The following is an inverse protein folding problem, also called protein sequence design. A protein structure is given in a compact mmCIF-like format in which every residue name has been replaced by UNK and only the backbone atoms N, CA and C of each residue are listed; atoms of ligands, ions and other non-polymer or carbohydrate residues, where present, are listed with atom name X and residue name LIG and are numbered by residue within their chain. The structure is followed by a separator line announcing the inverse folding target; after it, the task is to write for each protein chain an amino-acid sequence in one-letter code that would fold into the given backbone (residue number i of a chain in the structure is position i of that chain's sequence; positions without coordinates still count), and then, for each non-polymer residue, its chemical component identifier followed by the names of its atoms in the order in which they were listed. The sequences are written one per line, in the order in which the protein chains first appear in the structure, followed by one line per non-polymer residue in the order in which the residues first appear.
data_IF_375357478200
#
_entry.id   IF_375357478200
#
_cell.length_a   1.000
_cell.length_b   1.000
_cell.length_c   1.000
_cell.angle_alpha   90.00
_cell.angle_beta   90.00
_cell.angle_gamma   90.00
#
_symmetry.space_group_name_H-M   'P 1'
#
loop_
_entity.id
_entity.type
_entity.pdbx_description
1 polymer ?
#
# COMPACT_ATOMS: atom_id res chain seq x y z
N UNK A 1 30.53 -9.04 29.18
CA UNK A 1 29.14 -8.97 30.03
C UNK A 1 28.45 -8.87 29.07
N UNK A 2 27.01 -9.54 29.39
CA UNK A 2 26.31 -9.72 28.55
C UNK A 2 25.50 -7.92 29.12
N UNK A 3 25.20 -7.68 28.73
CA UNK A 3 24.32 -6.38 29.00
C UNK A 3 22.84 -6.27 28.38
N UNK A 4 22.05 -6.34 29.59
CA UNK A 4 20.81 -6.60 29.08
C UNK A 4 19.90 -5.51 28.40
N UNK A 5 19.65 -5.70 27.33
CA UNK A 5 19.30 -4.84 26.45
C UNK A 5 17.77 -4.30 26.98
N UNK A 6 17.73 -2.94 26.68
CA UNK A 6 16.31 -1.68 27.52
C UNK A 6 15.19 -2.50 26.87
N UNK A 7 14.36 -3.59 26.84
CA UNK A 7 13.02 -3.73 25.83
C UNK A 7 12.05 -2.84 26.55
N UNK A 8 11.26 -1.89 25.24
CA UNK A 8 10.18 -1.82 25.75
C UNK A 8 8.60 -2.27 25.26
N UNK A 9 8.05 -2.53 26.23
CA UNK A 9 6.80 -3.33 25.86
C UNK A 9 5.34 -2.40 26.16
N UNK A 10 4.35 -2.56 25.03
CA UNK A 10 3.18 -2.09 24.33
C UNK A 10 2.02 -2.26 24.26
N UNK A 11 0.83 -2.00 24.51
CA UNK A 11 -0.31 -2.66 24.37
C UNK A 11 -1.24 -2.02 23.85
N UNK A 12 -2.42 -1.85 22.63
CA UNK A 12 -3.51 -1.46 22.06
C UNK A 12 -4.93 -2.35 22.88
N UNK A 13 -6.00 -1.83 22.49
CA UNK A 13 -6.88 -2.77 22.53
C UNK A 13 -7.52 -1.62 21.52
N UNK A 14 -9.21 -2.50 21.44
CA UNK A 14 -9.92 -1.64 20.68
C UNK A 14 -11.14 -2.84 20.83
N UNK A 15 -12.70 -2.32 20.46
CA UNK A 15 -13.78 -3.30 20.03
C UNK A 15 -14.22 -3.01 18.73
N UNK A 16 -13.86 -4.02 17.97
CA UNK A 16 -14.13 -4.04 16.53
C UNK A 16 -15.65 -4.72 16.36
N UNK A 17 -16.24 -4.80 14.70
CA UNK A 17 -17.72 -5.19 14.80
C UNK A 17 -17.06 -6.63 14.26
N UNK A 18 -18.18 -7.41 14.08
CA UNK A 18 -17.95 -8.75 13.70
C UNK A 18 -17.47 -9.83 14.44
N UNK A 19 -17.02 -11.11 14.14
CA UNK A 19 -16.30 -12.31 14.58
C UNK A 19 -15.46 -12.25 15.02
N UNK A 20 -14.46 -12.63 15.80
CA UNK A 20 -13.38 -12.56 15.88
C UNK A 20 -12.34 -13.73 14.89
N UNK A 21 -13.29 -14.75 14.19
CA UNK A 21 -12.72 -15.21 13.20
C UNK A 21 -12.65 -14.35 11.99
N UNK A 22 -13.49 -13.60 11.69
CA UNK A 22 -13.99 -12.13 10.69
C UNK A 22 -12.78 -11.27 10.72
N UNK A 23 -12.71 -11.18 11.99
CA UNK A 23 -11.53 -10.19 12.25
C UNK A 23 -10.32 -10.51 12.16
N UNK A 24 -9.93 -11.86 12.06
CA UNK A 24 -8.63 -12.31 12.58
C UNK A 24 -8.12 -12.70 10.95
N UNK A 25 -9.24 -12.99 9.77
CA UNK A 25 -8.62 -12.89 8.61
C UNK A 25 -8.42 -11.87 7.94
N UNK A 26 -9.17 -10.56 7.99
CA UNK A 26 -8.71 -9.59 8.03
C UNK A 26 -7.32 -9.00 7.86
N UNK A 27 -7.32 -9.12 9.50
CA UNK A 27 -5.61 -8.87 9.58
C UNK A 27 -4.63 -10.02 9.22
N UNK A 28 -4.87 -11.28 8.55
CA UNK A 28 -4.57 -12.46 8.24
C UNK A 28 -4.42 -12.64 6.62
N UNK A 29 -4.95 -11.36 6.11
CA UNK A 29 -4.80 -11.64 4.61
C UNK A 29 -3.95 -9.93 4.44
N UNK A 30 -2.27 -10.36 4.18
CA UNK A 30 -1.58 -8.79 4.28
C UNK A 30 -1.34 -8.46 3.14
N UNK A 31 -1.87 -9.21 1.76
CA UNK A 31 -1.70 -8.64 0.59
C UNK A 31 -3.17 -7.35 0.08
N UNK A 32 -3.80 -7.47 1.42
CA UNK A 32 -4.88 -6.13 1.13
C UNK A 32 -4.63 -5.27 2.39
N UNK A 33 -3.52 -5.66 3.44
CA UNK A 33 -3.06 -4.05 4.28
C UNK A 33 -3.17 -2.96 3.55
N UNK A 34 -2.14 -2.58 2.22
CA UNK A 34 -2.14 -1.38 1.13
C UNK A 34 -3.65 -0.50 0.94
N UNK A 35 -4.96 -0.97 0.87
CA UNK A 35 -6.24 -0.79 1.58
C UNK A 35 -7.00 -0.38 2.44
N UNK A 36 -6.26 -1.46 3.34
CA UNK A 36 -6.99 -1.53 4.52
C UNK A 36 -6.56 -0.45 5.49
N UNK A 37 -4.98 -0.67 6.05
CA UNK A 37 -4.32 0.05 7.26
C UNK A 37 -3.64 1.35 6.36
N UNK A 38 -4.23 2.50 7.52
CA UNK A 38 -3.89 3.79 7.21
C UNK A 38 -1.97 3.25 6.90
N UNK A 39 -1.19 3.25 7.73
CA UNK A 39 0.04 3.59 7.33
C UNK A 39 1.01 2.34 6.17
N UNK A 40 0.06 1.05 5.92
CA UNK A 40 0.93 0.28 5.10
C UNK A 40 0.78 0.70 3.47
N UNK A 41 1.61 1.12 2.96
CA UNK A 41 2.24 1.35 1.77
C UNK A 41 1.95 0.03 0.40
N UNK A 42 2.87 -0.64 1.18
CA UNK A 42 2.56 -1.67 -0.13
C UNK A 42 3.19 -2.54 0.61
N UNK A 43 3.19 -4.06 0.19
CA UNK A 43 3.25 -5.70 1.04
C UNK A 43 4.11 -6.54 -0.21
N UNK A 44 5.24 -6.85 -0.12
CA UNK A 44 5.68 -8.31 -1.18
C UNK A 44 5.79 -9.18 -0.32
N UNK A 45 5.02 -10.16 -0.94
CA UNK A 45 4.30 -11.60 0.09
C UNK A 45 5.63 -12.62 -0.69
N UNK A 46 6.54 -13.34 0.43
CA UNK A 46 7.14 -14.19 -0.24
C UNK A 46 6.94 -15.20 -0.18
N UNK A 47 5.70 -15.80 0.35
CA UNK A 47 4.80 -17.22 0.43
C UNK A 47 4.19 -17.42 1.83
N UNK A 48 3.67 -18.18 2.19
CA UNK A 48 3.15 -19.08 3.18
C UNK A 48 3.46 -20.77 3.31
N UNK A 49 3.59 -21.15 4.37
CA UNK A 49 4.05 -22.52 4.61
C UNK A 49 2.98 -22.64 5.70
N UNK A 50 2.15 -23.55 5.61
CA UNK A 50 0.93 -23.75 6.38
C UNK A 50 0.68 -22.25 7.38
N UNK A 51 0.75 -22.74 8.57
CA UNK A 51 0.78 -21.32 9.87
C UNK A 51 1.80 -20.11 9.84
N UNK A 52 2.72 -20.28 9.25
CA UNK A 52 3.97 -19.24 8.59
C UNK A 52 3.70 -18.65 7.43
N UNK A 53 4.36 -17.04 7.26
CA UNK A 53 4.42 -16.63 6.26
C UNK A 53 5.61 -15.72 6.75
N UNK A 54 5.89 -15.40 5.44
CA UNK A 54 7.29 -14.19 5.35
C UNK A 54 6.71 -13.07 4.20
N UNK A 55 6.97 -11.53 4.87
CA UNK A 55 6.48 -10.51 3.62
C UNK A 55 7.73 -9.39 3.86
N UNK A 56 7.67 -8.46 3.10
CA UNK A 56 8.51 -7.23 3.26
C UNK A 56 7.22 -6.12 3.28
N UNK A 57 7.44 -5.55 3.87
CA UNK A 57 6.19 -4.25 3.71
C UNK A 57 6.94 -2.64 3.63
N UNK A 58 6.63 -1.88 3.45
CA UNK A 58 6.38 -0.36 3.49
C UNK A 58 5.22 0.26 3.86
N UNK A 59 6.02 1.01 4.74
CA UNK A 59 4.72 1.69 5.55
C UNK A 59 5.34 3.33 5.88
N UNK A 60 4.34 3.75 6.38
CA UNK A 60 4.58 5.40 6.75
C UNK A 60 4.86 5.30 8.09
N UNK A 61 5.39 5.90 8.59
CA UNK A 61 6.53 5.55 9.98
C UNK A 61 7.21 7.17 10.36
N UNK A 62 6.63 7.91 11.29
CA UNK A 62 6.71 9.18 11.44
C UNK A 62 6.79 10.09 10.32
N UNK A 63 6.39 10.17 9.10
CA UNK A 63 5.64 10.58 8.15
C UNK A 63 7.02 10.01 7.06
N UNK A 64 7.68 9.06 7.00
CA UNK A 64 8.58 8.98 6.13
C UNK A 64 7.84 7.37 6.16
N UNK A 65 8.81 6.72 4.55
CA UNK A 65 8.54 5.39 4.49
C UNK A 65 9.38 4.85 5.07
N UNK A 66 8.68 3.76 6.18
CA UNK A 66 9.57 2.77 6.32
C UNK A 66 9.77 1.40 5.65
N UNK A 67 10.82 0.14 5.56
CA UNK A 67 10.20 -0.80 5.18
C UNK A 67 11.56 -1.72 6.01
N UNK A 68 11.09 -3.14 6.28
CA UNK A 68 11.26 -4.09 6.86
C UNK A 68 10.55 -5.65 6.77
N UNK A 69 11.25 -6.67 6.62
CA UNK A 69 10.95 -8.13 6.50
C UNK A 69 10.67 -8.70 7.99
N UNK A 70 9.31 -9.12 7.82
CA UNK A 70 8.72 -9.49 8.55
C UNK A 70 8.14 -11.09 8.68
N UNK A 71 8.31 -11.74 9.42
CA UNK A 71 7.53 -13.42 9.62
C UNK A 71 6.70 -13.37 10.67
N UNK A 72 5.67 -14.11 10.51
CA UNK A 72 4.44 -14.16 11.16
C UNK A 72 4.11 -16.06 11.41
N UNK A 73 3.39 -15.85 12.28
CA UNK A 73 3.05 -17.34 12.92
C UNK A 73 1.01 -17.15 12.94
N UNK A 74 0.72 -17.62 12.28
CA UNK A 74 -0.72 -17.22 12.73
C UNK A 74 -1.56 -18.71 13.27
N UNK A 75 -2.33 -18.54 14.42
CA UNK A 75 -2.86 -19.47 14.83
C UNK A 75 -4.83 -19.45 14.54
N UNK A 76 -4.98 -20.13 13.89
CA UNK A 76 -6.69 -19.97 13.78
C UNK A 76 -7.50 -20.35 14.72
N UNK A 77 -6.83 -21.26 15.42
CA UNK A 77 -7.83 -22.30 16.61
C UNK A 77 -7.45 -21.18 18.09
N UNK A 78 -6.88 -20.13 18.19
CA UNK A 78 -6.44 -19.74 19.67
C UNK A 78 -6.77 -18.13 19.22
N UNK A 79 -7.03 -17.58 17.76
CA UNK A 79 -7.58 -16.54 16.76
C UNK A 79 -5.81 -16.14 17.19
N UNK A 80 -4.82 -16.04 16.61
CA UNK A 80 -3.60 -14.73 17.37
C UNK A 80 -2.61 -14.90 16.43
N UNK A 81 -2.09 -13.70 16.05
CA UNK A 81 -1.01 -13.48 15.07
C UNK A 81 0.23 -13.31 15.69
N UNK A 82 1.28 -13.45 15.69
CA UNK A 82 2.24 -13.39 16.44
C UNK A 82 3.54 -12.77 15.11
N UNK A 83 3.95 -11.92 15.72
CA UNK A 83 5.07 -11.37 14.49
C UNK A 83 6.30 -11.18 14.91
N UNK A 84 7.53 -10.72 14.13
CA UNK A 84 8.82 -10.40 14.48
C UNK A 84 9.32 -9.61 12.90
N UNK A 85 9.80 -8.47 13.56
CA UNK A 85 11.22 -8.25 12.41
C UNK A 85 12.27 -9.02 12.06
N UNK A 86 12.21 -10.05 10.87
CA UNK A 86 13.08 -10.53 10.62
C UNK A 86 14.95 -10.18 10.74
N UNK A 87 14.22 -8.51 9.80
CA UNK A 87 15.91 -7.86 9.89
C UNK A 87 14.94 -6.19 9.85
N UNK A 88 15.22 -5.67 11.39
CA UNK A 88 14.47 -4.60 11.52
C UNK A 88 15.78 -3.34 11.27
N UNK A 89 15.81 -2.21 11.46
CA UNK A 89 16.97 -1.02 10.08
C UNK A 89 16.26 0.02 11.61
N UNK A 90 17.80 0.67 12.04
CA UNK A 90 18.26 1.35 12.65
C UNK A 90 17.05 2.78 12.63
N UNK A 91 16.57 3.33 13.94
CA UNK A 91 16.93 2.88 15.54
C UNK A 91 16.25 1.43 15.97
N UNK A 92 15.44 1.19 14.95
CA UNK A 92 15.04 -0.76 15.75
C UNK A 92 16.10 -0.96 15.85
N UNK A 93 16.30 -1.86 16.98
CA UNK A 93 17.32 -3.24 16.87
C UNK A 93 16.44 -4.47 17.15
N UNK A 94 15.11 -4.85 17.42
CA UNK A 94 14.33 -5.99 17.38
C UNK A 94 12.89 -5.14 17.70
N UNK A 95 12.36 -5.83 17.09
CA UNK A 95 10.56 -5.41 16.85
C UNK A 95 9.89 -6.83 17.26
N UNK A 96 8.95 -7.48 17.65
CA UNK A 96 8.10 -8.47 17.40
C UNK A 96 6.39 -8.04 18.52
N UNK A 97 5.30 -8.89 18.12
CA UNK A 97 4.54 -9.01 18.50
C UNK A 97 3.57 -9.65 18.23
N UNK A 98 2.17 -9.63 19.03
CA UNK A 98 1.03 -10.48 18.77
C UNK A 98 -0.25 -9.71 18.84
N UNK A 99 -1.30 -10.04 17.81
CA UNK A 99 -1.99 -10.28 17.77
C UNK A 99 -3.60 -10.60 18.57
N UNK A 100 -4.66 -10.59 19.14
CA UNK A 100 -5.28 -11.21 19.42
C UNK A 100 -6.84 -11.36 19.30
N UNK A 101 -7.34 -11.81 19.03
CA UNK A 101 -8.73 -11.91 18.85
C UNK A 101 -9.76 -12.25 19.84
N UNK A 102 -10.73 -11.57 20.65
CA UNK A 102 -11.57 -12.63 21.55
C UNK A 102 -12.63 -11.54 21.31
N UNK A 103 -14.16 -12.74 21.65
CA UNK A 103 -15.42 -12.19 21.79
C UNK A 103 -15.46 -10.91 22.97
N UNK A 104 -15.85 -9.69 22.32
CA UNK A 104 -16.38 -8.35 23.71
C UNK A 104 -17.52 -8.96 24.04
N UNK A 105 -17.85 -8.47 25.25
CA UNK A 105 -18.98 -8.90 26.25
C UNK A 105 -19.99 -7.90 25.64
N UNK A 106 -20.39 -7.01 24.95
CA UNK A 106 -21.20 -6.18 24.33
C UNK A 106 -21.64 -6.60 23.05
N UNK A 107 -20.72 -7.59 22.42
CA UNK A 107 -20.72 -8.27 21.14
C UNK A 107 -19.50 -7.20 20.40
N UNK A 108 -19.19 -8.15 18.68
CA UNK A 108 -18.46 -7.83 18.64
C UNK A 108 -17.03 -8.40 19.02
N UNK A 109 -15.31 -7.96 18.61
CA UNK A 109 -14.48 -8.47 19.03
C UNK A 109 -13.57 -7.60 19.32
N UNK A 110 -13.09 -8.22 20.67
CA UNK A 110 -12.26 -7.09 21.52
C UNK A 110 -10.84 -7.87 20.89
N UNK A 111 -10.36 -6.49 20.10
CA UNK A 111 -8.61 -6.48 19.11
C UNK A 111 -7.72 -6.12 20.40
N UNK A 112 -6.36 -7.09 20.73
CA UNK A 112 -5.63 -6.58 21.42
C UNK A 112 -4.14 -6.85 20.61
N UNK A 113 -3.99 -5.41 20.14
CA UNK A 113 -2.17 -5.63 19.37
C UNK A 113 -0.92 -5.03 20.77
N UNK A 114 0.23 -6.09 20.55
CA UNK A 114 1.07 -5.74 21.41
C UNK A 114 2.23 -6.00 20.98
N UNK A 115 3.06 -4.72 21.27
CA UNK A 115 4.19 -4.88 20.55
C UNK A 115 5.54 -4.90 21.66
N UNK A 116 6.58 -5.49 21.54
CA UNK A 116 8.26 -5.60 22.01
C UNK A 116 9.12 -5.38 21.38
N UNK A 117 10.08 -4.30 21.67
CA UNK A 117 10.97 -3.95 20.64
C UNK A 117 12.68 -3.42 21.55
N UNK A 118 13.37 -3.29 21.08
CA UNK A 118 14.73 -2.84 21.90
C UNK A 118 15.03 -2.02 20.58
N UNK A 119 16.68 -1.11 20.88
CA UNK A 119 16.49 -0.07 20.08
C UNK A 119 18.01 -0.46 20.06
N UNK A 120 19.08 0.36 19.12
CA UNK A 120 20.32 -0.16 18.94
C UNK A 120 21.26 1.13 19.88
N UNK A 121 22.47 0.12 20.41
CA UNK A 121 22.59 1.14 21.81
C UNK A 121 22.19 1.17 23.14
N UNK A 122 21.13 0.86 22.96
CA UNK A 122 19.60 1.55 24.33
C UNK A 122 19.53 2.78 24.24
N UNK A 123 19.81 3.68 23.34
CA UNK A 123 19.88 4.83 23.31
C UNK A 123 17.97 5.35 23.46
N UNK A 124 18.26 6.12 24.90
CA UNK A 124 16.86 6.33 25.82
C UNK A 124 15.52 7.36 24.27
N UNK A 125 16.47 8.33 23.68
CA UNK A 125 15.55 9.03 22.56
C UNK A 125 15.52 8.11 21.39
N UNK A 126 16.04 7.14 20.92
CA UNK A 126 15.79 6.53 20.01
C UNK A 126 14.28 5.45 20.81
N UNK A 127 14.57 4.82 21.58
CA UNK A 127 13.43 4.23 22.57
C UNK A 127 12.15 4.87 22.77
N UNK A 128 12.31 6.44 22.36
CA UNK A 128 11.21 7.06 23.18
C UNK A 128 10.73 7.73 21.54
N UNK A 129 11.45 7.56 20.85
CA UNK A 129 10.94 7.86 18.74
C UNK A 129 10.40 6.61 18.51
N UNK A 130 10.69 5.77 18.77
CA UNK A 130 9.67 4.04 18.26
C UNK A 130 8.73 4.10 19.16
N UNK A 131 8.68 4.41 20.38
CA UNK A 131 7.55 4.05 21.30
C UNK A 131 6.58 5.49 21.00
N UNK A 132 6.78 6.54 20.75
CA UNK A 132 5.62 7.35 20.19
C UNK A 132 5.20 6.55 18.75
N UNK A 133 6.09 6.26 17.51
CA UNK A 133 5.68 5.62 16.69
C UNK A 133 4.66 4.65 16.38
N UNK A 134 4.83 3.84 17.48
CA UNK A 134 3.79 2.57 17.65
C UNK A 134 2.85 3.31 18.56
N UNK A 135 2.31 4.07 19.47
CA UNK A 135 1.34 4.17 20.28
C UNK A 135 0.57 5.33 19.13
N UNK A 136 1.43 5.81 18.32
CA UNK A 136 0.64 6.76 17.30
C UNK A 136 0.09 5.56 16.22
N UNK A 137 0.69 4.74 15.77
CA UNK A 137 0.57 4.09 14.93
C UNK A 137 -0.79 2.96 15.35
N UNK A 138 -0.38 2.32 16.04
CA UNK A 138 -1.44 0.94 16.68
C UNK A 138 -2.89 1.32 17.25
N UNK A 139 -3.57 2.44 17.42
CA UNK A 139 -4.50 3.33 17.80
C UNK A 139 -5.25 3.37 16.31
N UNK A 140 -4.49 3.92 15.05
CA UNK A 140 -4.84 4.32 13.81
C UNK A 140 -5.13 2.90 12.88
N UNK A 141 -4.26 1.70 12.85
CA UNK A 141 -4.48 0.44 12.60
C UNK A 141 -5.45 -0.33 13.20
N UNK A 142 -6.03 -0.01 14.42
CA UNK A 142 -6.84 -0.64 15.45
C UNK A 142 -8.25 0.10 14.72
N UNK A 143 -8.49 1.66 15.06
CA UNK A 143 -9.11 2.28 14.23
C UNK A 143 -9.81 1.97 12.29
N UNK A 144 -8.69 1.78 11.44
CA UNK A 144 -9.04 1.20 10.29
C UNK A 144 -9.48 -0.09 10.41
N UNK A 145 -9.11 -1.25 11.00
CA UNK A 145 -9.88 -2.49 11.03
C UNK A 145 -11.14 -2.10 11.78
N UNK A 146 -11.23 -1.43 12.54
CA UNK A 146 -12.91 -1.11 13.07
C UNK A 146 -13.92 -0.75 12.02
N UNK A 147 -13.53 -0.02 11.38
CA UNK A 147 -13.75 0.97 10.15
C UNK A 147 -14.05 0.10 9.12
N UNK A 148 -13.00 -1.25 8.69
CA UNK A 148 -13.17 -1.84 7.63
C UNK A 148 -13.97 -3.43 7.73
N UNK A 149 -14.00 -3.77 9.69
CA UNK A 149 -14.75 -4.66 9.34
C UNK A 149 -16.35 -4.54 9.86
N UNK A 150 -16.52 -3.23 10.04
CA UNK A 150 -18.09 -2.06 10.12
C UNK A 150 -18.69 -2.48 8.75
N UNK A 151 -18.27 -2.39 7.77
CA UNK A 151 -18.73 -2.26 6.41
C UNK A 151 -20.05 -3.49 6.25
N UNK A 152 -21.04 -3.09 5.50
CA UNK A 152 -22.13 -3.91 5.48
C UNK A 152 -22.15 -4.90 4.50
N UNK A 153 -20.96 -5.36 3.99
CA UNK A 153 -20.27 -6.45 2.90
C UNK A 153 -18.96 -7.31 3.54
N UNK A 154 -18.89 -8.53 3.07
CA UNK A 154 -17.76 -8.62 3.64
C UNK A 154 -16.26 -8.20 2.23
N UNK A 155 -15.40 -7.90 3.01
CA UNK A 155 -14.29 -7.47 2.52
C UNK A 155 -13.50 -8.24 1.02
N UNK A 156 -13.86 -9.21 0.80
CA UNK A 156 -13.83 -10.07 -0.32
C UNK A 156 -14.49 -9.87 -1.14
N UNK A 157 -15.74 -9.46 -0.95
CA UNK A 157 -16.15 -7.85 -1.90
C UNK A 157 -15.63 -6.72 -1.22
N UNK A 158 -16.17 -5.42 -2.22
CA UNK A 158 -15.66 -4.22 -2.10
C UNK A 158 -14.30 -4.30 -2.73
N UNK A 159 -13.27 -5.34 -2.15
CA UNK A 159 -11.96 -5.54 -2.88
C UNK A 159 -11.73 -6.03 -4.47
N UNK A 160 -11.23 -4.83 -5.38
CA UNK A 160 -11.17 -5.47 -6.68
C UNK A 160 -9.17 -5.34 -7.41
N UNK A 161 -9.12 -6.00 -7.48
CA UNK A 161 -7.58 -6.55 -7.88
C UNK A 161 -7.66 -6.71 -9.21
N UNK A 162 -6.94 -6.04 -9.83
CA UNK A 162 -6.14 -5.99 -11.69
C UNK A 162 -5.25 -5.40 -12.17
N UNK A 163 -4.74 -6.08 -13.38
CA UNK A 163 -3.66 -5.18 -13.92
C UNK A 163 -3.73 -5.08 -15.42
N UNK A 164 -3.14 -4.42 -15.51
CA UNK A 164 -2.69 -4.05 -17.49
C UNK A 164 -1.80 -4.13 -17.99
N UNK A 165 -1.34 -5.06 -19.02
CA UNK A 165 0.26 -5.10 -18.70
C UNK A 165 0.47 -5.18 -20.81
N UNK A 166 1.59 -4.48 -21.23
CA UNK A 166 1.70 -3.66 -22.79
C UNK A 166 3.13 -3.98 -22.84
N UNK A 167 3.51 -4.28 -23.88
CA UNK A 167 4.84 -4.47 -24.50
C UNK A 167 5.34 -2.92 -24.78
N UNK A 168 6.33 -2.59 -24.31
CA UNK A 168 6.85 -1.09 -24.92
C UNK A 168 8.46 -1.02 -25.43
N UNK A 169 8.37 -0.42 -26.91
CA UNK A 169 9.98 -0.36 -27.08
C UNK A 169 10.68 0.28 -25.94
N UNK A 170 11.90 0.26 -26.67
CA UNK A 170 12.83 0.71 -25.35
C UNK A 170 13.59 -0.12 -24.14
N UNK A 171 14.20 0.35 -23.48
CA UNK A 171 14.60 -0.40 -22.15
C UNK A 171 13.51 0.16 -20.80
N UNK A 172 13.25 -1.22 -19.67
CA UNK A 172 13.01 -1.01 -18.87
C UNK A 172 13.38 0.47 -17.88
N UNK A 173 14.65 0.56 -18.31
CA UNK A 173 14.36 2.12 -17.11
C UNK A 173 13.97 3.09 -17.95
N UNK A 174 14.04 3.15 -19.24
CA UNK A 174 13.02 4.39 -20.02
C UNK A 174 11.66 4.47 -19.76
N UNK A 175 10.94 3.04 -19.73
CA UNK A 175 9.89 2.94 -18.93
C UNK A 175 9.89 3.70 -17.55
N UNK A 176 10.52 3.25 -16.67
CA UNK A 176 10.85 3.57 -15.33
C UNK A 176 11.07 4.93 -15.08
N UNK A 177 11.70 5.69 -16.11
CA UNK A 177 12.20 6.73 -15.55
C UNK A 177 10.87 7.77 -16.19
N UNK A 178 10.52 7.56 -17.03
CA UNK A 178 8.89 8.21 -17.86
C UNK A 178 7.90 8.24 -16.32
N UNK A 179 7.78 7.11 -15.08
CA UNK A 179 6.51 7.10 -14.68
C UNK A 179 7.40 7.91 -12.85
N UNK A 180 8.51 7.55 -12.85
CA UNK A 180 9.62 8.08 -11.62
C UNK A 180 9.46 9.58 -11.74
N UNK A 181 9.68 10.17 -13.29
CA UNK A 181 9.68 11.31 -13.25
C UNK A 181 8.21 11.69 -13.33
N UNK A 182 7.64 11.93 -12.59
CA UNK A 182 6.20 12.60 -12.52
C UNK A 182 6.20 14.15 -12.10
N UNK A 183 7.19 14.43 -11.27
CA UNK A 183 7.91 16.07 -11.92
C UNK A 183 7.03 16.75 -13.34
N UNK A 184 7.75 15.50 -14.42
CA UNK A 184 7.07 16.31 -15.76
C UNK A 184 6.42 15.58 -15.81
N UNK A 185 4.47 15.03 -15.44
CA UNK A 185 3.60 14.89 -15.94
C UNK A 185 2.97 15.64 -16.42
N UNK A 186 2.55 17.23 -16.24
CA UNK A 186 2.50 17.79 -16.45
C UNK A 186 2.57 18.24 -17.90
N UNK A 187 3.83 18.09 -18.55
CA UNK A 187 4.51 18.50 -19.86
C UNK A 187 4.18 16.69 -20.71
N UNK A 188 3.63 15.79 -20.25
CA UNK A 188 3.78 14.69 -21.38
C UNK A 188 2.62 13.78 -20.98
N UNK A 189 1.75 14.05 -19.96
CA UNK A 189 0.48 13.51 -20.32
C UNK A 189 -0.80 14.65 -20.07
N UNK A 190 -1.49 14.35 -21.38
CA UNK A 190 -2.80 15.29 -21.37
C UNK A 190 -4.08 15.68 -20.15
N UNK A 191 -3.97 14.45 -19.56
CA UNK A 191 -5.08 14.58 -18.89
C UNK A 191 -4.43 15.27 -17.09
N UNK A 192 -3.15 15.45 -16.98
CA UNK A 192 -2.64 16.21 -16.25
C UNK A 192 -2.17 17.77 -15.88
N UNK A 193 -2.81 18.50 -15.30
CA UNK A 193 -3.22 19.98 -15.33
C UNK A 193 -1.56 20.26 -14.51
N UNK A 194 -1.80 19.87 -13.59
CA UNK A 194 -0.35 20.20 -12.31
C UNK A 194 -0.13 18.77 -11.54
N UNK A 195 1.23 19.23 -11.20
CA UNK A 195 2.43 17.88 -10.44
C UNK A 195 3.43 18.99 -8.98
N UNK A 196 2.75 18.30 -8.07
CA UNK A 196 3.78 18.73 -7.12
C UNK A 196 4.58 17.04 -7.02
N UNK A 197 5.59 17.37 -7.14
CA UNK A 197 6.05 15.81 -6.56
C UNK A 197 7.87 16.13 -5.15
N UNK A 198 7.73 15.05 -4.59
CA UNK A 198 8.40 15.96 -3.25
C UNK A 198 9.40 14.51 -3.06
N UNK A 199 11.15 14.26 -2.61
CA UNK A 199 11.21 13.81 -2.53
C UNK A 199 12.76 13.80 -1.15
N UNK A 200 11.82 14.21 -0.16
CA UNK A 200 13.33 13.72 1.08
C UNK A 200 13.92 12.47 1.05
N UNK A 201 13.58 11.62 0.95
CA UNK A 201 14.61 10.33 0.90
C UNK A 201 15.01 9.76 -0.63
N UNK A 202 15.89 9.48 -0.98
CA UNK A 202 16.06 8.56 -2.31
C UNK A 202 14.98 7.63 -2.23
N UNK A 203 13.88 7.59 -3.26
CA UNK A 203 13.05 6.47 -3.68
C UNK A 203 11.91 6.24 -2.83
N UNK A 204 11.67 7.54 -1.81
CA UNK A 204 10.18 7.82 -1.20
C UNK A 204 9.94 9.06 -1.48
N UNK A 205 9.03 9.18 -2.79
CA UNK A 205 7.98 10.38 -3.10
C UNK A 205 6.88 10.43 -2.59
N UNK A 206 6.37 11.99 -2.32
CA UNK A 206 5.14 12.23 -2.31
C UNK A 206 4.50 13.05 -3.61
N UNK A 207 3.49 12.66 -4.35
CA UNK A 207 3.18 12.73 -5.11
C UNK A 207 1.56 13.46 -5.12
N UNK A 208 1.59 14.75 -5.71
CA UNK A 208 0.00 15.58 -5.49
C UNK A 208 0.30 16.06 -6.57
N UNK A 209 -1.33 15.45 -8.10
CA UNK A 209 -1.42 16.08 -8.80
C UNK A 209 -2.99 16.03 -8.73
N UNK A 210 -3.16 17.64 -9.89
CA UNK A 210 -4.28 17.62 -10.30
C UNK A 210 -4.81 17.34 -12.02
N UNK A 211 -5.48 16.00 -11.81
CA UNK A 211 -6.01 15.73 -13.48
C UNK A 211 -7.44 16.07 -13.66
N UNK A 212 -7.49 16.66 -14.69
CA UNK A 212 -8.79 17.36 -15.62
C UNK A 212 -9.50 15.58 -16.20
N UNK A 213 -10.81 15.57 -15.95
CA UNK A 213 -12.22 14.17 -16.67
C UNK A 213 -12.34 14.71 -17.79
N UNK A 214 -12.89 13.82 -18.63
CA UNK A 214 -13.17 14.35 -20.10
C UNK A 214 -14.54 15.06 -19.49
N UNK A 215 -15.42 15.21 -19.04
CA UNK A 215 -16.13 16.05 -18.67
C UNK A 215 -15.79 17.73 -18.36
N UNK A 216 -14.56 17.77 -17.97
CA UNK A 216 -13.95 19.06 -17.73
C UNK A 216 -13.56 19.21 -16.20
N UNK A 217 -13.87 18.06 -15.26
CA UNK A 217 -13.90 18.56 -13.77
C UNK A 217 -12.40 17.95 -13.24
N UNK A 218 -12.19 18.40 -12.55
CA UNK A 218 -10.54 18.45 -11.87
C UNK A 218 -10.79 17.66 -10.72
N UNK A 219 -9.95 16.58 -10.52
CA UNK A 219 -9.69 15.85 -9.58
C UNK A 219 -8.42 15.75 -8.98
N UNK A 220 -8.24 16.49 -7.20
CA UNK A 220 -6.85 16.46 -6.88
C UNK A 220 -6.55 14.99 -6.63
N UNK A 221 -5.79 14.48 -6.34
CA UNK A 221 -5.18 12.94 -5.58
C UNK A 221 -3.72 13.39 -5.12
N UNK A 222 -3.31 12.82 -3.88
CA UNK A 222 -2.37 13.04 -2.84
C UNK A 222 -1.63 11.02 -2.62
N UNK A 223 -0.51 11.00 -2.99
CA UNK A 223 -0.06 9.55 -2.82
C UNK A 223 1.35 9.79 -2.27
N UNK A 224 1.33 8.56 -2.12
CA UNK A 224 3.10 8.25 -1.99
C UNK A 224 3.57 7.17 -2.29
N UNK A 225 4.66 7.16 -3.00
CA UNK A 225 5.27 6.11 -3.49
C UNK A 225 6.60 5.80 -3.13
N UNK A 226 6.97 4.43 -3.51
CA UNK A 226 7.54 3.59 -3.52
C UNK A 226 8.87 3.32 -4.58
N UNK A 227 10.27 3.62 -4.86
CA UNK A 227 10.51 3.49 -6.13
C UNK A 227 11.62 2.85 -6.18
N UNK A 228 12.43 1.72 -6.87
CA UNK A 228 12.94 0.54 -6.32
C UNK A 228 13.43 -0.13 -7.95
N UNK A 229 14.94 -0.10 -7.60
CA UNK A 229 15.80 -0.41 -8.33
C UNK A 229 15.38 -0.54 -10.19
N UNK A 230 14.78 0.26 -10.50
CA UNK A 230 14.67 0.53 -11.81
C UNK A 230 13.45 -0.39 -12.49
N UNK A 231 12.60 -0.73 -11.67
CA UNK A 231 12.11 -2.33 -12.16
C UNK A 231 10.47 -2.34 -11.19
N UNK A 232 10.73 -1.77 -10.25
CA UNK A 232 9.21 -1.26 -9.08
C UNK A 232 8.96 0.21 -9.34
N UNK A 233 7.54 0.22 -9.29
CA UNK A 233 6.97 2.00 -8.45
C UNK A 233 5.68 1.70 -8.03
N UNK A 234 6.16 1.27 -6.66
CA UNK A 234 4.60 0.62 -5.54
C UNK A 234 4.24 2.29 -5.13
N UNK A 235 3.13 1.92 -5.36
CA UNK A 235 2.02 3.43 -4.19
C UNK A 235 0.94 3.12 -3.80
N UNK A 236 0.53 4.32 -3.14
CA UNK A 236 -0.97 4.57 -2.03
C UNK A 236 -1.18 5.64 -2.13
N UNK A 237 -2.30 5.94 -2.69
CA UNK A 237 -3.40 7.29 -2.70
C UNK A 237 -3.30 7.75 -1.13
N UNK A 238 -2.79 8.62 -0.22
CA UNK A 238 -3.29 8.92 1.01
C UNK A 238 -4.71 9.96 0.90
N UNK A 239 -5.02 10.60 -0.38
CA UNK A 239 -6.63 10.93 -0.97
C UNK A 239 -7.23 10.69 -1.80
N UNK A 240 -7.98 9.39 -1.82
CA UNK A 240 -9.44 8.58 -2.76
C UNK A 240 -10.54 9.51 -3.36
N UNK A 241 -10.36 9.03 -4.78
CA UNK A 241 -11.75 9.71 -5.20
C UNK A 241 -12.96 8.96 -4.03
N UNK A 242 -13.84 9.93 -4.35
CA UNK A 242 -15.22 9.30 -3.18
C UNK A 242 -15.99 7.92 -3.19
N UNK A 243 -15.82 7.23 -4.34
CA UNK A 243 -15.82 6.12 -4.78
C UNK A 243 -15.32 4.78 -3.80
N UNK A 244 -13.92 5.12 -3.10
CA UNK A 244 -13.19 4.11 -2.62
C UNK A 244 -12.79 5.03 -1.22
N UNK A 245 -12.79 3.97 -0.43
CA UNK A 245 -12.04 3.88 1.54
C UNK A 245 -10.59 3.55 1.03
N UNK A 246 -9.85 3.10 -0.05
CA UNK A 246 -8.42 3.05 -0.08
C UNK A 246 -8.27 2.11 -1.78
N UNK A 247 -6.97 3.04 -1.98
CA UNK A 247 -6.35 2.54 -3.49
C UNK A 247 -4.44 2.51 -3.06
N UNK A 248 -4.08 1.76 -3.91
CA UNK A 248 -2.88 1.07 -4.13
C UNK A 248 -2.49 0.56 -5.27
N UNK A 249 -1.40 0.49 -5.91
CA UNK A 249 -0.86 0.07 -6.92
C UNK A 249 0.63 -0.24 -7.28
N UNK A 250 1.27 -0.88 -8.42
CA UNK A 250 2.90 -0.84 -8.75
C UNK A 250 2.17 -0.56 -9.87
N UNK A 251 3.24 0.15 -10.47
CA UNK A 251 4.19 -0.44 -11.69
C UNK A 251 5.31 -0.83 -12.04
N UNK A 252 5.37 -1.85 -12.86
CA UNK A 252 6.45 -2.90 -12.90
C UNK A 252 7.21 -2.76 -14.01
N UNK A 253 8.19 -3.08 -14.66
CA UNK A 253 9.07 -2.90 -15.74
C UNK A 253 9.93 -3.79 -15.92
N UNK A 254 10.13 -4.73 -16.90
CA UNK A 254 10.49 -6.15 -16.85
C UNK A 254 11.39 -6.07 -18.42
N UNK A 255 12.41 -6.65 -18.47
CA UNK A 255 13.14 -7.00 -19.88
C UNK A 255 12.31 -8.17 -20.17
N UNK A 256 11.91 -8.26 -21.81
CA UNK A 256 11.07 -9.31 -22.54
C UNK A 256 11.77 -9.39 -24.15
N UNK A 257 12.48 -10.38 -24.33
CA UNK A 257 13.01 -10.82 -25.65
C UNK A 257 13.61 -9.05 -25.97
N UNK A 258 14.06 -8.23 -25.42
CA UNK A 258 14.59 -7.21 -26.31
C UNK A 258 13.62 -5.77 -26.02
N UNK A 259 12.35 -5.84 -25.33
CA UNK A 259 11.09 -5.10 -25.57
C UNK A 259 10.65 -5.02 -23.67
N UNK A 260 10.35 -3.85 -23.43
CA UNK A 260 10.20 -3.72 -21.80
C UNK A 260 8.47 -4.61 -22.15
N UNK A 261 8.46 -5.20 -21.40
CA UNK A 261 6.90 -5.49 -20.39
C UNK A 261 7.02 -5.20 -19.25
N UNK A 262 5.82 -3.43 -19.44
CA UNK A 262 5.54 -2.65 -18.29
C UNK A 262 3.80 -3.22 -17.79
N UNK A 263 3.80 -3.16 -16.72
CA UNK A 263 2.38 -3.98 -15.72
C UNK A 263 2.17 -2.49 -15.03
N UNK A 264 0.63 -2.21 -14.95
CA UNK A 264 0.42 -1.28 -14.04
C UNK A 264 -0.96 -1.92 -13.34
N UNK A 265 -0.86 -2.18 -12.19
CA UNK A 265 -1.51 -3.11 -10.84
C UNK A 265 -2.27 -2.10 -10.16
N UNK A 266 -3.61 -1.73 -10.18
CA UNK A 266 -4.59 -1.88 -9.05
C UNK A 266 -4.68 -2.59 -8.37
N UNK A 267 -5.12 -2.41 -6.56
CA UNK A 267 -5.80 -2.64 -5.04
C UNK A 267 -6.66 -1.95 -4.93
N UNK A 268 -8.22 -1.61 -4.79
CA UNK A 268 -8.87 -0.84 -4.23
C UNK A 268 -9.47 -1.36 -3.55
N UNK A 269 -10.17 -0.57 -2.59
CA UNK A 269 -11.36 -0.85 -1.84
C UNK A 269 -12.32 -0.20 -2.32
N UNK A 270 -13.60 -0.81 -2.58
CA UNK A 270 -14.66 0.19 -2.94
C UNK A 270 -15.33 0.85 -1.82
N UNK A 271 -16.22 1.54 -1.64
CA UNK A 271 -17.25 2.04 -0.37
C UNK A 271 -18.33 1.39 -1.18
N UNK A 272 -19.46 0.93 -0.37
CA UNK A 272 -20.84 0.40 -1.23
C UNK A 272 -21.50 1.64 -0.90
N UNK A 273 -21.32 2.28 0.03
CA UNK A 273 -22.07 3.35 0.43
C UNK A 273 -22.16 4.05 -0.70
N UNK A 274 -21.26 4.55 -1.07
CA UNK A 274 -21.24 5.72 -2.32
C UNK A 274 -21.39 4.86 -3.60
N UNK A 275 -20.98 3.69 -3.70
CA UNK A 275 -20.92 3.07 -4.76
C UNK A 275 -22.73 2.59 -4.67
N UNK A 276 -23.59 2.57 -3.72
CA UNK A 276 -25.03 2.73 -3.70
C UNK A 276 -25.98 3.67 -3.94
N UNK A 277 -25.28 4.77 -3.38
CA UNK A 277 -25.40 6.35 -3.95
C UNK A 277 -25.55 7.08 -5.06
N UNK A 278 -24.11 6.35 -5.88
CA UNK A 278 -23.92 6.45 -7.41
C UNK A 278 -24.47 6.00 -8.39
N UNK A 279 -24.41 4.44 -8.33
CA UNK A 279 -25.01 3.84 -9.49
C UNK A 279 -26.91 3.44 -9.29
N UNK A 280 -27.12 2.96 -8.22
CA UNK A 280 -28.24 2.61 -7.42
C UNK A 280 -28.53 1.06 -8.10
N UNK A 281 -29.55 0.98 -8.76
CA UNK A 281 -30.42 -0.15 -9.34
C UNK A 281 -29.73 -1.40 -8.40
N UNK A 282 -29.99 -2.46 -9.04
CA UNK A 282 -30.35 -4.09 -8.49
C UNK A 282 -28.53 -4.64 -7.89
N UNK A 283 -27.54 -4.31 -8.53
CA UNK A 283 -26.38 -4.43 -8.20
C UNK A 283 -25.74 -2.99 -8.32
N UNK A 284 -25.61 -2.19 -7.12
CA UNK A 284 -24.92 -1.09 -7.31
C UNK A 284 -23.26 -1.30 -7.51
N UNK A 285 -22.44 -2.47 -6.92
CA UNK A 285 -21.83 -2.76 -6.34
C UNK A 285 -20.72 -3.30 -7.60
N UNK A 286 -21.25 -4.25 -8.43
CA UNK A 286 -20.99 -4.67 -9.80
C UNK A 286 -20.59 -3.23 -10.71
N UNK A 287 -21.65 -2.67 -11.13
CA UNK A 287 -21.52 -1.40 -11.40
C UNK A 287 -20.30 -0.48 -11.22
N UNK A 288 -19.53 -0.36 -9.65
CA UNK A 288 -18.82 0.48 -9.19
C UNK A 288 -17.55 -0.32 -9.82
N UNK A 289 -17.21 -1.56 -9.15
CA UNK A 289 -16.08 -2.19 -9.90
C UNK A 289 -16.05 -2.54 -11.62
N UNK A 290 -17.27 -2.43 -12.36
CA UNK A 290 -16.56 -2.01 -13.75
C UNK A 290 -16.41 -0.60 -13.51
N UNK A 291 -16.91 0.35 -13.04
CA UNK A 291 -16.92 1.55 -13.71
C UNK A 291 -14.85 2.02 -13.16
N UNK A 292 -14.64 1.48 -11.80
CA UNK A 292 -13.18 1.77 -11.29
C UNK A 292 -12.17 0.96 -12.18
N UNK A 293 -12.75 0.16 -13.12
CA UNK A 293 -11.57 -1.02 -13.33
C UNK A 293 -11.97 -0.46 -15.03
N UNK A 294 -12.40 0.02 -15.34
CA UNK A 294 -12.11 1.35 -17.11
C UNK A 294 -11.56 2.26 -16.26
N UNK A 295 -12.14 2.92 -15.58
CA UNK A 295 -11.54 4.29 -15.53
C UNK A 295 -10.15 4.11 -14.65
N UNK A 296 -9.97 3.44 -14.16
CA UNK A 296 -8.45 3.17 -13.81
C UNK A 296 -7.64 2.79 -14.51
N UNK A 297 -7.87 1.64 -15.51
CA UNK A 297 -7.29 1.11 -16.07
C UNK A 297 -6.82 1.78 -17.78
N UNK A 298 -8.19 2.30 -18.08
CA UNK A 298 -7.51 3.66 -19.00
C UNK A 298 -6.92 4.66 -18.75
N UNK A 299 -7.03 5.38 -17.58
CA UNK A 299 -5.71 5.97 -17.50
C UNK A 299 -4.10 5.56 -16.99
N UNK A 300 -3.75 4.41 -16.87
CA UNK A 300 -2.73 3.48 -16.70
C UNK A 300 -2.34 3.36 -18.41
N UNK A 301 -3.21 2.60 -18.63
CA UNK A 301 -2.90 2.66 -20.47
C UNK A 301 -2.52 3.91 -21.09
N UNK A 302 -3.25 4.88 -20.67
CA UNK A 302 -2.77 6.73 -21.35
C UNK A 302 -1.36 6.61 -21.08
N UNK A 303 -0.99 6.20 -19.56
CA UNK A 303 0.82 6.37 -19.33
C UNK A 303 1.39 5.64 -19.44
N UNK A 304 1.47 4.48 -19.70
CA UNK A 304 1.98 3.47 -20.59
C UNK A 304 2.27 3.72 -21.57
N UNK A 305 1.02 4.32 -22.81
CA UNK A 305 1.43 4.35 -23.89
C UNK A 305 2.43 5.54 -23.97
N UNK A 306 2.05 6.38 -23.20
CA UNK A 306 3.21 8.08 -23.48
C UNK A 306 4.88 7.27 -22.68
N UNK A 307 5.09 6.43 -21.82
CA UNK A 307 6.22 5.59 -21.40
C UNK A 307 6.62 5.31 -22.67
N UNK A 308 6.17 4.56 -23.94
CA UNK A 308 6.40 4.00 -24.45
C UNK A 308 7.05 4.75 -25.83
N UNK A 309 6.49 6.01 -26.50
CA UNK A 309 6.41 6.68 -26.98
C UNK A 309 8.23 7.41 -26.41
N UNK A 310 7.92 8.10 -25.27
CA UNK A 310 9.53 8.16 -24.61
C UNK A 310 10.57 7.46 -24.51
N UNK A 311 10.41 6.27 -24.35
CA UNK A 311 11.38 5.37 -24.58
C UNK A 311 11.83 5.28 -25.96
N UNK A 312 10.85 4.75 -26.87
CA UNK A 312 11.13 4.94 -28.35
C UNK A 312 12.05 5.99 -29.02
N UNK A 313 11.52 7.35 -28.47
CA UNK A 313 12.30 8.81 -28.70
C UNK A 313 13.65 8.79 -28.55
N UNK A 314 14.01 8.08 -26.89
CA UNK A 314 14.91 8.14 -26.85
C UNK A 314 16.19 6.84 -27.20
N UNK A 315 15.64 5.83 -27.77
CA UNK A 315 16.54 4.68 -28.46
C UNK A 315 16.73 5.01 -29.72
N UNK A 316 15.60 6.10 -30.53
CA UNK A 316 16.25 6.69 -31.89
C UNK A 316 17.19 7.38 -31.68
N UNK A 317 17.42 8.48 -30.64
CA UNK A 317 18.32 9.78 -30.15
C UNK A 317 19.73 8.97 -30.22
N UNK A 318 19.86 7.70 -29.41
CA UNK A 318 20.90 7.24 -28.67
C UNK A 318 21.43 7.18 -30.03
N UNK A 319 20.49 6.03 -31.12
CA UNK A 319 20.99 4.99 -32.62
C UNK A 319 21.35 6.36 -33.80
N UNK A 320 20.86 7.77 -33.47
CA UNK A 320 21.33 8.54 -34.32
C UNK A 320 22.38 9.60 -33.65
N UNK A 321 23.08 9.12 -32.35
CA UNK A 321 24.15 9.63 -32.06
C UNK A 321 25.48 8.53 -32.23
N UNK A 322 25.48 7.52 -32.39
CA UNK A 322 26.65 6.58 -33.00
C UNK A 322 26.78 6.63 -33.92
#
# INVERSE_FOLDING_TARGET
MSGSSRSRRTAHTAVVPGSPDQVFDLVAEVRRWPVVFGPTVHVEHFGRDGDRERFRIWAMVNDRVSTWTSSRVLDPVELRIRFAQDRSQAPVASMRGEWRFRPAPGGGTEVRLSHEFTVVDDDPDALDWVGTAVDRNSPAELAALARVAGLARPVGELVVEFADTVTLPGSPADAFEFVDRADRWAERLPHVRRVRLTEDEPGSQTLEMETVTGDGSTHRTRSVRVCRATDLIAYKQLEVPQLLLGHSGTWTFADHDGATEATARHLVLVDPEAATARFGGADPLAAARAYVRDALGANSRTTLARAGEFAAARRAADAAAR
#
